data_IF_430258887128
#
_entry.id   IF_430258887128
#
_cell.length_a   1.000
_cell.length_b   1.000
_cell.length_c   1.000
_cell.angle_alpha   90.00
_cell.angle_beta   90.00
_cell.angle_gamma   90.00
#
_symmetry.space_group_name_H-M   'P 1'
#
loop_
_entity.id
_entity.type
_entity.pdbx_description
1 polymer ?
#
# COMPACT_ATOMS: atom_id res chain seq x y z
N UNK A 1 13.16 30.77 2.33
CA UNK A 1 13.22 29.96 1.07
C UNK A 1 12.83 28.70 1.81
N UNK A 2 13.84 27.75 2.14
CA UNK A 2 13.63 26.63 2.41
C UNK A 2 12.37 26.38 3.12
N UNK A 3 12.52 27.50 4.01
CA UNK A 3 11.24 26.63 4.87
C UNK A 3 9.52 27.25 4.30
N UNK A 4 9.81 28.11 2.91
CA UNK A 4 8.28 28.10 2.33
C UNK A 4 8.11 26.80 0.99
N UNK A 5 9.62 26.46 0.72
CA UNK A 5 9.40 25.00 -0.09
C UNK A 5 8.76 24.16 1.10
N UNK A 6 9.32 23.86 1.83
CA UNK A 6 8.97 23.10 2.95
C UNK A 6 7.49 23.06 3.13
N UNK A 7 6.71 24.40 3.36
CA UNK A 7 5.33 24.69 3.97
C UNK A 7 5.02 23.77 2.68
N UNK A 8 4.69 23.95 1.64
CA UNK A 8 4.11 23.86 0.30
C UNK A 8 4.40 22.65 -0.08
N UNK A 9 5.29 21.69 -0.13
CA UNK A 9 5.58 20.61 -0.22
C UNK A 9 4.71 19.51 0.90
N UNK A 10 4.66 20.12 2.71
CA UNK A 10 4.14 19.36 3.11
C UNK A 10 2.39 19.87 2.76
N UNK A 11 1.68 20.80 2.21
CA UNK A 11 0.12 20.99 1.79
C UNK A 11 0.50 20.12 0.72
N UNK A 12 1.07 20.05 -0.33
CA UNK A 12 1.06 19.23 -1.40
C UNK A 12 0.66 18.37 -1.07
N UNK A 13 1.58 17.68 -0.49
CA UNK A 13 1.53 15.35 0.51
C UNK A 13 -0.07 15.63 0.97
N UNK A 14 -0.44 16.52 2.12
CA UNK A 14 -1.72 16.05 2.31
C UNK A 14 -3.01 16.54 1.66
N UNK A 15 -2.90 17.38 0.01
CA UNK A 15 -3.76 17.34 -0.81
C UNK A 15 -3.76 16.35 -1.13
N UNK A 16 -2.77 15.47 -1.41
CA UNK A 16 -2.46 14.40 -1.99
C UNK A 16 -3.04 12.90 -1.67
N UNK A 17 -2.67 13.36 -0.22
CA UNK A 17 -3.00 12.24 0.93
C UNK A 17 -4.49 11.91 0.98
N UNK A 18 -5.47 13.38 0.88
CA UNK A 18 -6.75 13.43 1.29
C UNK A 18 -7.49 13.38 -0.01
N UNK A 19 -6.74 13.45 -1.18
CA UNK A 19 -7.46 12.78 -2.41
C UNK A 19 -7.83 11.15 -2.85
N UNK A 20 -5.91 10.74 -2.40
CA UNK A 20 -6.14 9.28 -2.52
C UNK A 20 -6.48 8.82 -1.80
N UNK A 21 -7.48 9.20 -0.34
CA UNK A 21 -6.96 8.03 1.03
C UNK A 21 -8.38 7.57 0.86
N UNK A 22 -9.19 7.78 0.16
CA UNK A 22 -10.85 7.20 -0.01
C UNK A 22 -10.73 5.60 -1.88
N UNK A 23 -9.20 5.92 -2.35
CA UNK A 23 -9.28 4.97 -3.50
C UNK A 23 -9.02 3.73 -2.54
N UNK A 24 -9.05 2.68 -3.40
CA UNK A 24 -8.88 1.31 -3.27
C UNK A 24 -7.54 1.22 -3.71
N UNK A 25 -6.89 2.21 -5.20
CA UNK A 25 -5.58 1.56 -4.97
C UNK A 25 -5.41 3.50 -5.48
N UNK A 26 -4.20 3.70 -5.31
CA UNK A 26 -3.63 5.28 -5.76
C UNK A 26 -2.52 4.98 -7.00
N UNK A 27 -2.95 4.06 -7.34
CA UNK A 27 -1.36 3.81 -8.99
C UNK A 27 -2.30 3.73 -10.05
N UNK A 28 -1.50 3.37 -11.30
CA UNK A 28 -2.48 2.74 -12.49
C UNK A 28 -2.45 1.36 -12.31
N UNK A 29 -3.41 0.44 -12.73
CA UNK A 29 -3.87 -0.79 -12.80
C UNK A 29 -4.37 -1.09 -11.72
N UNK A 30 -5.11 -2.45 -11.83
CA UNK A 30 -6.30 -2.96 -10.97
C UNK A 30 -5.81 -4.18 -10.34
N UNK A 31 -6.93 -4.94 -9.73
CA UNK A 31 -6.81 -6.13 -9.44
C UNK A 31 -5.74 -7.25 -10.25
N UNK A 32 -6.68 -7.53 -11.75
CA UNK A 32 -5.89 -8.40 -12.65
C UNK A 32 -4.50 -7.68 -13.06
N UNK A 33 -4.49 -6.42 -13.14
CA UNK A 33 -2.73 -6.05 -13.07
C UNK A 33 -1.93 -7.08 -12.24
N UNK A 34 -1.74 -6.54 -11.01
CA UNK A 34 -1.47 -6.91 -10.24
C UNK A 34 -1.37 -8.74 -10.14
N UNK A 35 -2.75 -9.82 -10.63
CA UNK A 35 -2.58 -10.91 -10.20
C UNK A 35 -1.73 -11.37 -11.69
N UNK A 36 -1.70 -10.51 -13.02
CA UNK A 36 -0.84 -11.14 -14.31
C UNK A 36 0.23 -10.92 -13.38
N UNK A 37 0.93 -9.77 -13.04
CA UNK A 37 2.21 -9.59 -12.65
C UNK A 37 2.79 -10.85 -11.59
N UNK A 38 1.67 -11.57 -10.59
CA UNK A 38 1.96 -12.33 -10.06
C UNK A 38 2.56 -13.69 -10.96
N UNK A 39 2.04 -13.78 -11.50
CA UNK A 39 2.22 -15.08 -12.34
C UNK A 39 3.79 -15.44 -13.05
N UNK A 40 4.86 -14.18 -13.12
CA UNK A 40 5.94 -13.97 -13.26
C UNK A 40 6.97 -14.12 -11.85
N UNK A 41 6.34 -14.42 -10.78
CA UNK A 41 6.75 -14.52 -9.88
C UNK A 41 6.35 -15.76 -8.88
N UNK A 42 7.57 -16.87 -8.65
CA UNK A 42 7.53 -18.27 -7.98
C UNK A 42 6.42 -18.25 -7.14
N UNK A 43 5.76 -19.34 -6.69
CA UNK A 43 4.61 -19.37 -5.44
C UNK A 43 5.12 -20.38 -5.26
N UNK A 44 5.99 -19.50 -3.98
CA UNK A 44 6.53 -20.31 -3.02
C UNK A 44 6.47 -20.21 -1.62
N UNK A 45 5.39 -21.19 -0.45
CA UNK A 45 5.56 -20.80 0.62
C UNK A 45 6.41 -19.96 1.66
N UNK A 46 5.43 -19.03 2.51
CA UNK A 46 6.26 -18.36 3.18
C UNK A 46 7.23 -17.12 2.85
N UNK A 47 6.96 -16.66 1.73
CA UNK A 47 7.46 -15.68 0.80
C UNK A 47 7.42 -14.36 1.82
N UNK A 48 8.53 -13.73 2.12
CA UNK A 48 8.64 -12.15 2.56
C UNK A 48 8.83 -11.20 1.40
N UNK A 49 7.15 -9.79 1.05
CA UNK A 49 7.21 -9.57 0.23
C UNK A 49 7.55 -8.11 1.07
N UNK A 50 8.41 -6.87 0.07
CA UNK A 50 8.47 -5.57 0.72
C UNK A 50 7.32 -5.00 -0.68
N UNK A 51 6.45 -4.02 0.15
CA UNK A 51 5.77 -2.95 -0.87
C UNK A 51 5.47 -1.49 -0.75
N UNK A 52 6.45 -0.98 -1.86
CA UNK A 52 7.22 0.26 -1.48
C UNK A 52 6.48 1.25 -2.10
N UNK A 53 5.70 2.06 -1.76
CA UNK A 53 4.29 3.01 -1.93
C UNK A 53 3.17 2.67 -2.11
N UNK A 54 2.90 1.79 -0.76
CA UNK A 54 1.92 1.00 -1.15
C UNK A 54 0.47 1.51 -0.67
N UNK A 55 0.63 3.33 -0.57
CA UNK A 55 -0.69 3.75 -0.65
C UNK A 55 -1.63 3.09 0.75
N UNK A 56 -2.96 3.10 0.43
CA UNK A 56 -4.00 2.70 0.90
C UNK A 56 -4.10 1.20 1.14
N UNK A 57 -3.15 0.59 0.23
CA UNK A 57 -2.77 -1.04 -0.08
C UNK A 57 -3.75 -1.83 -0.48
N UNK A 58 -4.31 -1.42 -1.69
CA UNK A 58 -5.14 -2.22 -2.86
C UNK A 58 -4.51 -3.07 -3.44
N UNK A 59 -3.14 -2.71 -3.51
CA UNK A 59 -2.08 -4.13 -3.96
C UNK A 59 -1.76 -4.96 -3.47
N UNK A 60 -1.29 -4.45 -2.17
CA UNK A 60 -0.66 -5.38 -1.25
C UNK A 60 -1.97 -6.40 -0.83
N UNK A 61 -2.89 -5.86 -0.52
CA UNK A 61 -4.30 -6.65 -0.36
C UNK A 61 -4.41 -7.93 -1.14
N UNK A 62 -4.29 -7.39 -1.88
CA UNK A 62 -4.84 -8.51 -3.48
C UNK A 62 -3.50 -9.22 -3.67
N UNK A 63 -2.45 -9.02 -3.04
CA UNK A 63 -0.97 -10.17 -2.96
C UNK A 63 -1.21 -11.28 -1.88
N UNK A 64 -1.58 -10.57 -1.20
CA UNK A 64 -1.48 -11.05 0.44
C UNK A 64 -2.83 -12.40 0.06
N UNK A 65 -4.20 -11.97 -0.26
CA UNK A 65 -5.06 -13.00 -0.98
C UNK A 65 -4.55 -14.20 -1.91
N UNK A 66 -3.77 -13.94 -3.01
CA UNK A 66 -2.95 -14.68 -4.09
C UNK A 66 -1.83 -15.64 -3.17
N UNK A 67 -1.13 -15.09 -2.51
CA UNK A 67 -0.47 -15.83 -1.82
C UNK A 67 0.72 -16.30 -0.79
N UNK A 68 0.99 -17.28 -0.71
CA UNK A 68 0.86 -17.46 1.02
C UNK A 68 2.30 -16.71 1.11
N UNK A 69 2.25 -15.59 2.14
CA UNK A 69 3.68 -14.49 2.42
C UNK A 69 3.04 -13.62 3.43
N UNK A 70 3.96 -13.22 4.17
CA UNK A 70 4.27 -11.59 4.78
C UNK A 70 4.54 -10.41 4.11
N UNK A 71 3.79 -9.63 4.41
CA UNK A 71 3.94 -8.43 3.51
C UNK A 71 4.44 -7.27 4.47
N UNK A 72 5.51 -6.51 3.73
CA UNK A 72 5.69 -5.06 4.58
C UNK A 72 5.58 -4.63 4.21
N UNK A 73 4.93 -3.20 4.37
CA UNK A 73 3.76 -1.92 3.30
C UNK A 73 4.54 -0.72 3.95
N UNK A 74 5.08 0.04 2.88
CA UNK A 74 5.82 0.88 3.61
C UNK A 74 5.20 2.08 2.63
N UNK A 75 5.09 3.24 2.98
CA UNK A 75 4.80 4.25 2.05
C UNK A 75 5.01 5.70 3.01
N UNK A 76 5.23 7.08 2.21
CA UNK A 76 5.24 8.06 2.82
C UNK A 76 4.13 8.41 3.57
N UNK A 77 3.31 8.52 3.06
CA UNK A 77 2.18 9.47 3.79
C UNK A 77 0.85 8.91 4.56
N UNK A 78 1.47 9.17 5.93
CA UNK A 78 0.91 8.45 7.24
C UNK A 78 -0.87 8.26 7.08
N UNK A 79 -1.08 9.52 6.29
CA UNK A 79 -2.65 9.26 6.35
C UNK A 79 -3.19 8.10 5.32
N UNK A 80 -2.46 7.51 4.54
CA UNK A 80 -2.76 6.75 3.71
C UNK A 80 -2.91 4.86 4.43
N UNK A 81 -1.17 4.95 5.23
CA UNK A 81 -0.72 3.87 6.17
C UNK A 81 -1.84 3.76 7.07
N UNK A 82 -2.68 5.23 7.80
CA UNK A 82 -3.42 4.92 8.61
C UNK A 82 -4.76 4.09 7.77
N UNK A 83 -5.34 4.10 6.74
CA UNK A 83 -6.51 4.19 6.21
C UNK A 83 -6.27 2.76 5.80
N UNK A 84 -5.03 2.23 5.32
CA UNK A 84 -4.52 1.01 5.45
C UNK A 84 -4.38 -0.19 6.64
N UNK A 85 -4.04 0.23 7.45
CA UNK A 85 -4.16 -0.21 8.97
C UNK A 85 -5.35 -0.72 9.25
N UNK A 86 -6.81 0.10 8.74
CA UNK A 86 -7.94 -0.31 8.88
C UNK A 86 -8.48 -1.55 7.73
N UNK A 87 -8.10 -1.23 7.17
CA UNK A 87 -8.35 -2.14 5.55
C UNK A 87 -7.93 -3.68 6.00
N UNK A 88 -6.55 -3.55 6.25
CA UNK A 88 -5.31 -4.78 6.74
C UNK A 88 -6.77 -5.66 7.85
N UNK A 89 -6.99 -4.65 8.78
CA UNK A 89 -7.74 -5.02 10.29
C UNK A 89 -9.42 -6.06 9.56
N UNK A 90 -10.09 -4.95 8.72
CA UNK A 90 -11.45 -5.77 8.10
C UNK A 90 -10.82 -7.13 6.96
N UNK A 91 -9.97 -7.19 6.49
CA UNK A 91 -9.14 -8.09 5.94
C UNK A 91 -8.77 -9.63 6.51
N UNK A 92 -8.77 -9.20 8.22
CA UNK A 92 -8.46 -10.32 8.74
C UNK A 92 -6.96 -10.40 8.55
N UNK A 93 -5.98 -9.50 7.97
CA UNK A 93 -4.69 -10.14 7.35
C UNK A 93 -3.37 -9.52 8.02
N UNK A 94 -4.02 -9.01 9.49
CA UNK A 94 -2.90 -8.15 10.68
C UNK A 94 -2.02 -9.05 10.99
N UNK A 95 -2.17 -10.44 10.85
CA UNK A 95 -0.56 -11.36 11.05
C UNK A 95 0.17 -12.01 9.83
N UNK A 96 -0.11 -11.26 9.18
CA UNK A 96 0.49 -11.34 7.38
C UNK A 96 0.69 -9.70 7.05
N UNK A 97 0.43 -8.90 6.93
CA UNK A 97 0.74 -7.38 6.61
C UNK A 97 0.75 -6.47 7.61
N UNK A 98 1.81 -5.91 7.49
CA UNK A 98 2.67 -4.99 8.33
C UNK A 98 2.61 -3.27 7.73
N UNK A 99 2.05 -2.67 8.41
CA UNK A 99 2.12 -1.43 7.33
C UNK A 99 3.02 -0.64 8.10
N UNK A 100 4.40 0.13 7.42
CA UNK A 100 4.99 1.02 8.53
C UNK A 100 5.11 2.41 7.31
#
# INVERSE_FOLDING_TARGET
MEQENKQIFDFDLKMIADFFRELDRQGPGGVEQTLRALEFVPDRPGMRIADIGCGTGGQTITIARNRDCTITAVDLLPELLEEFRTRIKKAGLENRVTAI
#
